data_IF_521451402268
#
_entry.id   IF_521451402268
#
_cell.length_a   1.000
_cell.length_b   1.000
_cell.length_c   1.000
_cell.angle_alpha   90.00
_cell.angle_beta   90.00
_cell.angle_gamma   90.00
#
_symmetry.space_group_name_H-M   'P 1'
#
loop_
_entity.id
_entity.type
_entity.pdbx_description
1 polymer ?
#
# COMPACT_ATOMS: atom_id res chain seq x y z
N UNK A 1 31.48 5.88 -2.32
CA UNK A 1 30.86 5.95 -1.52
C UNK A 1 29.82 7.41 -1.70
N UNK A 2 28.67 6.71 -1.37
CA UNK A 2 27.94 8.16 -2.11
C UNK A 2 27.45 8.47 -0.42
N UNK A 3 27.61 9.91 -0.84
CA UNK A 3 27.30 11.11 0.48
C UNK A 3 25.81 11.20 0.96
N UNK A 4 25.50 10.49 2.35
CA UNK A 4 24.78 10.51 2.76
C UNK A 4 24.18 11.98 3.08
N UNK A 5 23.53 12.86 2.54
CA UNK A 5 22.92 14.10 2.94
C UNK A 5 22.04 14.07 3.88
N UNK A 6 22.52 14.19 5.20
CA UNK A 6 21.55 14.02 6.36
C UNK A 6 20.77 15.34 6.40
N UNK A 7 19.40 15.38 6.42
CA UNK A 7 18.64 16.87 6.38
C UNK A 7 18.73 17.07 8.09
N UNK A 8 18.58 17.87 8.67
CA UNK A 8 18.02 18.36 9.97
C UNK A 8 17.17 19.13 10.06
N UNK A 9 15.90 18.09 10.16
CA UNK A 9 14.43 18.91 9.89
C UNK A 9 13.78 19.67 11.12
N UNK A 10 13.70 20.20 11.31
CA UNK A 10 12.90 21.10 12.54
C UNK A 10 10.99 20.65 12.74
N UNK A 11 10.68 20.66 11.39
CA UNK A 11 9.38 20.30 11.06
C UNK A 11 9.42 19.26 9.80
N UNK A 12 8.33 18.18 9.24
CA UNK A 12 8.59 17.64 7.88
C UNK A 12 7.24 18.72 7.22
N UNK A 13 7.71 19.63 6.33
CA UNK A 13 6.20 20.57 5.69
C UNK A 13 5.80 19.69 4.15
N UNK A 14 4.95 19.95 4.18
CA UNK A 14 4.33 19.54 2.88
C UNK A 14 3.55 20.26 2.17
N UNK A 15 4.21 21.21 0.80
CA UNK A 15 3.48 22.31 0.19
C UNK A 15 1.75 21.78 -0.18
N UNK A 16 1.12 22.82 -0.64
CA UNK A 16 -0.32 22.80 -0.47
C UNK A 16 -0.42 21.63 -2.07
N UNK A 17 0.43 21.45 -3.11
CA UNK A 17 0.94 20.99 -4.36
C UNK A 17 1.15 19.53 -3.57
N UNK A 18 1.67 19.22 -3.25
CA UNK A 18 1.99 17.79 -3.06
C UNK A 18 0.85 17.24 -1.93
N UNK A 19 0.03 17.93 -1.33
CA UNK A 19 -1.10 17.65 -0.18
C UNK A 19 -2.27 17.02 -1.56
N UNK A 20 -2.43 17.80 -2.51
CA UNK A 20 -3.70 18.25 -3.72
C UNK A 20 -3.04 16.72 -4.39
N UNK A 21 -1.59 16.48 -4.63
CA UNK A 21 -0.94 14.97 -5.49
C UNK A 21 -1.83 13.79 -5.03
N UNK A 22 -1.28 14.25 -3.68
CA UNK A 22 -1.16 12.63 -2.70
C UNK A 22 -2.88 12.48 -2.27
N UNK A 23 -3.76 13.62 -2.50
CA UNK A 23 -5.01 13.45 -2.12
C UNK A 23 -5.98 12.87 -3.20
N UNK A 24 -5.41 13.28 -4.65
CA UNK A 24 -5.96 12.68 -5.65
C UNK A 24 -5.60 11.39 -6.12
N UNK A 25 -3.99 11.27 -6.32
CA UNK A 25 -3.75 10.51 -6.44
C UNK A 25 -3.63 8.79 -5.55
N UNK A 26 -3.95 8.97 -3.72
CA UNK A 26 -4.37 8.11 -3.61
C UNK A 26 -5.49 7.31 -3.58
N UNK A 27 -6.79 8.52 -4.27
CA UNK A 27 -8.09 7.83 -4.39
C UNK A 27 -8.27 7.17 -5.61
N UNK A 28 -7.39 7.44 -6.91
CA UNK A 28 -6.74 6.42 -8.25
C UNK A 28 -6.27 5.39 -7.51
N UNK A 29 -5.51 5.64 -7.26
CA UNK A 29 -4.58 3.82 -6.63
C UNK A 29 -5.41 3.50 -5.58
N UNK A 30 -6.33 3.85 -4.64
CA UNK A 30 -7.15 3.03 -3.83
C UNK A 30 -7.87 1.91 -4.91
N UNK A 31 -8.80 2.77 -5.83
CA UNK A 31 -9.92 2.27 -7.13
C UNK A 31 -8.88 1.20 -8.05
N UNK A 32 -7.82 1.46 -8.37
CA UNK A 32 -7.29 0.43 -8.73
C UNK A 32 -7.09 -0.74 -7.81
N UNK A 33 -6.61 -0.55 -6.72
CA UNK A 33 -6.57 -1.70 -5.85
C UNK A 33 -8.19 -2.30 -5.62
N UNK A 34 -8.88 -1.69 -5.64
CA UNK A 34 -10.32 -2.17 -5.30
C UNK A 34 -10.68 -2.94 -6.53
N UNK A 35 -10.95 -2.49 -7.28
CA UNK A 35 -10.94 -2.61 -8.66
C UNK A 35 -10.39 -4.84 -9.09
N UNK A 36 -8.67 -4.46 -8.84
CA UNK A 36 -7.98 -5.59 -8.74
C UNK A 36 -8.23 -7.11 -7.71
N UNK A 37 -8.61 -6.31 -6.68
CA UNK A 37 -9.36 -7.11 -5.92
C UNK A 37 -10.47 -7.59 -5.77
N UNK A 38 -11.49 -7.24 -6.20
CA UNK A 38 -12.62 -7.75 -6.76
C UNK A 38 -12.25 -8.77 -7.68
N UNK A 39 -11.96 -8.34 -8.50
CA UNK A 39 -11.24 -9.14 -10.10
C UNK A 39 -10.96 -10.53 -9.32
N UNK A 40 -10.13 -10.31 -9.15
CA UNK A 40 -8.88 -11.76 -7.72
C UNK A 40 -10.56 -12.51 -7.22
N UNK A 41 -11.10 -11.95 -6.77
CA UNK A 41 -12.34 -12.86 -6.34
C UNK A 41 -13.06 -13.01 -6.99
N UNK A 42 -13.35 -12.51 -7.77
CA UNK A 42 -14.71 -12.91 -8.73
C UNK A 42 -13.94 -14.33 -9.60
N UNK A 43 -12.46 -14.60 -9.75
CA UNK A 43 -12.27 -15.37 -10.58
C UNK A 43 -10.93 -16.74 -9.83
N UNK A 44 -10.97 -16.25 -8.76
CA UNK A 44 -9.51 -17.05 -8.11
C UNK A 44 -10.36 -17.80 -7.42
N UNK A 45 -9.63 -19.62 -7.07
CA UNK A 45 -10.45 -20.42 -6.38
C UNK A 45 -10.13 -19.96 -4.81
N UNK A 46 -11.19 -20.69 -4.38
CA UNK A 46 -10.86 -20.32 -2.69
C UNK A 46 -9.48 -21.01 -2.05
N UNK A 47 -9.54 -22.29 -2.36
CA UNK A 47 -7.57 -22.08 -2.18
C UNK A 47 -6.40 -21.33 -2.73
N UNK A 48 -6.52 -20.73 -3.44
CA UNK A 48 -5.76 -19.72 -3.97
C UNK A 48 -5.92 -18.87 -3.24
N UNK A 49 -7.17 -18.14 -3.59
CA UNK A 49 -7.56 -16.56 -2.82
C UNK A 49 -7.01 -16.97 -1.16
N UNK A 50 -7.06 -17.74 -0.13
CA UNK A 50 -6.74 -18.31 0.92
C UNK A 50 -5.14 -18.23 1.05
N UNK A 51 -4.48 -18.74 0.06
CA UNK A 51 -3.41 -18.98 -0.31
C UNK A 51 -2.55 -17.13 -0.31
N UNK A 52 -3.48 -16.61 -1.31
CA UNK A 52 -2.71 -15.55 -1.98
C UNK A 52 -3.23 -14.15 -1.10
N UNK A 53 -4.17 -14.06 -0.54
CA UNK A 53 -5.40 -12.77 0.26
C UNK A 53 -5.25 -13.29 2.00
N UNK A 54 -5.61 -14.39 2.44
CA UNK A 54 -5.71 -15.00 3.43
C UNK A 54 -6.38 -14.14 4.55
N UNK A 55 -7.67 -13.56 3.68
CA UNK A 55 -8.85 -12.65 4.59
C UNK A 55 -9.88 -12.84 3.59
N UNK A 56 -10.85 -12.98 4.43
CA UNK A 56 -12.37 -13.21 3.79
C UNK A 56 -13.07 -12.41 2.74
N UNK A 57 -13.21 -12.20 1.51
CA UNK A 57 -13.49 -10.83 1.16
C UNK A 57 -14.61 -10.28 1.57
N UNK A 58 -15.30 -10.69 2.17
CA UNK A 58 -16.95 -10.16 3.12
C UNK A 58 -16.56 -9.13 4.08
N UNK A 59 -15.25 -9.39 4.53
CA UNK A 59 -14.53 -9.08 5.85
C UNK A 59 -13.38 -7.82 5.15
N UNK A 60 -12.42 -7.67 3.93
CA UNK A 60 -11.91 -6.58 3.31
C UNK A 60 -12.70 -5.70 2.44
N UNK A 61 -13.95 -6.36 1.68
CA UNK A 61 -14.62 -5.75 0.96
C UNK A 61 -15.27 -4.32 2.02
N UNK A 62 -15.71 -4.07 2.93
CA UNK A 62 -16.61 -4.05 3.81
C UNK A 62 -16.06 -2.47 4.13
N UNK A 63 -14.19 -2.27 4.11
CA UNK A 63 -13.88 -1.22 3.66
C UNK A 63 -14.22 0.14 3.07
N UNK A 64 -14.84 -0.79 1.80
CA UNK A 64 -14.94 0.57 0.68
C UNK A 64 -16.98 0.32 0.20
N UNK A 65 -17.43 -0.25 1.16
CA UNK A 65 -18.96 -0.44 1.22
C UNK A 65 -19.56 0.40 2.05
N UNK A 66 -18.69 0.93 2.63
CA UNK A 66 -19.15 2.31 3.89
C UNK A 66 -20.19 1.78 5.32
N UNK A 67 -20.03 0.63 5.54
CA UNK A 67 -20.73 -0.69 6.39
C UNK A 67 -19.82 -1.18 7.82
N UNK A 68 -18.40 -0.40 7.20
CA UNK A 68 -17.34 -1.15 8.99
C UNK A 68 -17.01 0.63 9.29
N UNK A 69 -17.64 0.20 11.02
CA UNK A 69 -16.69 1.21 11.95
C UNK A 69 -15.12 0.68 12.44
N UNK A 70 -15.02 -0.21 11.97
CA UNK A 70 -13.91 -1.04 12.33
C UNK A 70 -12.48 -1.50 11.62
N UNK A 71 -12.53 -0.78 10.56
CA UNK A 71 -11.23 -0.93 9.69
C UNK A 71 -10.72 0.39 8.75
N UNK A 72 -9.55 0.64 8.43
CA UNK A 72 -8.99 1.40 7.84
C UNK A 72 -8.20 1.42 6.71
N UNK A 73 -7.76 1.74 5.62
CA UNK A 73 -6.45 1.93 4.59
C UNK A 73 -5.46 2.79 4.75
N UNK A 74 -4.44 2.04 4.69
CA UNK A 74 -3.30 3.21 4.82
C UNK A 74 -2.39 2.71 3.43
N UNK A 75 -2.01 3.97 3.09
CA UNK A 75 -1.05 3.95 1.85
C UNK A 75 0.09 3.81 2.65
N UNK A 76 1.34 3.31 1.73
CA UNK A 76 2.60 3.98 2.03
C UNK A 76 3.22 4.85 0.70
N UNK A 77 3.33 5.75 0.85
CA UNK A 77 4.37 6.89 -0.36
C UNK A 77 5.64 6.90 -0.36
N UNK A 78 6.24 7.17 -1.20
CA UNK A 78 7.74 7.55 -0.60
C UNK A 78 7.99 9.09 -1.54
N UNK A 79 8.27 10.19 -1.44
CA UNK A 79 8.53 11.13 -2.58
C UNK A 79 9.93 10.82 -2.84
N UNK A 80 10.11 10.52 -4.17
CA UNK A 80 11.46 10.05 -4.80
C UNK A 80 11.60 11.47 -5.88
N UNK A 81 12.97 11.27 -6.30
CA UNK A 81 13.66 12.02 -7.18
C UNK A 81 12.37 12.23 -8.78
N UNK A 82 12.20 10.59 -9.11
CA UNK A 82 10.55 11.16 -10.10
C UNK A 82 9.16 11.32 -9.91
N UNK A 83 9.28 11.45 -8.72
CA UNK A 83 7.72 11.88 -8.07
C UNK A 83 7.13 11.02 -6.76
N UNK A 84 5.89 11.32 -6.49
CA UNK A 84 5.25 10.34 -5.81
C UNK A 84 5.22 9.11 -6.26
N UNK A 85 5.62 7.52 -5.20
CA UNK A 85 5.38 6.73 -5.63
C UNK A 85 5.06 5.65 -4.13
N UNK A 86 3.62 4.96 -4.57
CA UNK A 86 2.81 4.17 -3.85
C UNK A 86 3.74 2.78 -3.33
N UNK A 87 4.09 2.67 -2.77
CA UNK A 87 5.09 1.23 -1.99
C UNK A 87 4.16 0.37 -1.54
N UNK A 88 2.67 0.31 -1.33
CA UNK A 88 1.69 -0.41 -0.77
C UNK A 88 0.54 0.12 -0.37
N UNK A 89 -0.76 -0.54 -0.34
CA UNK A 89 -1.69 -0.13 0.38
C UNK A 89 -2.00 -0.73 1.41
N UNK A 90 -2.30 -0.82 2.48
CA UNK A 90 -2.58 -1.96 3.45
C UNK A 90 -4.17 -1.74 3.78
N UNK A 91 -4.98 -2.96 3.69
CA UNK A 91 -6.08 -3.02 4.78
C UNK A 91 -6.07 -3.76 5.60
N UNK A 92 -6.59 -2.82 6.62
CA UNK A 92 -6.09 -2.85 7.91
C UNK A 92 -7.87 -3.22 8.36
N UNK A 93 -8.28 -4.36 8.91
CA UNK A 93 -9.35 -4.83 9.28
C UNK A 93 -9.47 -6.40 10.07
N UNK A 94 -10.12 -6.02 11.13
CA UNK A 94 -11.29 -6.80 12.11
C UNK A 94 -11.73 -8.01 11.56
N UNK A 95 -11.45 -9.33 12.07
CA UNK A 95 -12.40 -10.02 11.89
C UNK A 95 -13.05 -10.77 13.25
N UNK A 96 -14.36 -10.78 13.31
CA UNK A 96 -14.28 -11.50 14.32
C UNK A 96 -14.81 -13.17 14.18
N UNK A 97 -14.09 -13.98 15.34
CA UNK A 97 -13.82 -15.53 15.15
C UNK A 97 -15.24 -16.53 15.42
N UNK A 98 -16.08 -15.15 15.85
CA UNK A 98 -17.83 -15.90 16.26
C UNK A 98 -18.46 -16.31 14.74
N UNK A 99 -19.66 -17.40 14.69
CA UNK A 99 -20.18 -17.54 14.27
C UNK A 99 -21.41 -16.84 14.13
N UNK A 100 -22.22 -16.37 12.95
CA UNK A 100 -23.18 -15.28 12.45
C UNK A 100 -24.06 -15.80 13.50
N UNK A 101 -24.45 -16.77 14.17
CA UNK A 101 -26.23 -17.83 14.48
C UNK A 101 -25.93 -17.71 16.29
N UNK A 102 -25.46 -17.00 17.16
CA UNK A 102 -26.11 -17.11 18.21
C UNK A 102 -26.81 -15.91 19.13
N UNK A 103 -27.59 -16.00 18.88
CA UNK A 103 -28.59 -14.94 19.37
C UNK A 103 -28.47 -15.13 21.21
N UNK A 104 -27.74 -15.97 21.63
CA UNK A 104 -28.57 -16.38 23.31
C UNK A 104 -26.98 -16.70 23.72
N UNK A 105 -25.97 -15.83 23.33
CA UNK A 105 -24.67 -16.01 24.34
C UNK A 105 -24.63 -14.96 25.20
N UNK A 106 -24.18 -15.06 26.72
CA UNK A 106 -24.27 -13.80 27.72
C UNK A 106 -22.93 -14.16 27.95
N UNK A 107 -22.10 -13.12 28.11
CA UNK A 107 -20.77 -13.46 28.07
C UNK A 107 -19.65 -14.28 27.84
N UNK A 108 -19.58 -14.22 26.49
CA UNK A 108 -18.36 -13.99 26.16
C UNK A 108 -17.40 -13.11 25.47
N UNK A 109 -16.36 -13.62 26.07
CA UNK A 109 -15.47 -12.12 25.40
C UNK A 109 -14.81 -12.52 23.98
N UNK A 110 -15.50 -11.89 22.58
CA UNK A 110 -15.70 -11.41 21.69
C UNK A 110 -13.83 -11.23 20.85
N UNK A 111 -13.88 -12.55 20.59
CA UNK A 111 -12.11 -12.62 20.12
C UNK A 111 -12.30 -11.91 18.25
N UNK A 112 -11.34 -11.34 18.31
CA UNK A 112 -10.90 -10.62 16.76
C UNK A 112 -9.49 -11.01 16.49
N UNK A 113 -9.59 -11.03 14.78
CA UNK A 113 -8.29 -11.34 14.82
C UNK A 113 -8.06 -10.33 13.80
N UNK A 114 -7.10 -9.68 14.25
CA UNK A 114 -6.38 -7.81 13.60
C UNK A 114 -5.41 -8.47 12.52
N UNK A 115 -6.30 -8.09 10.73
CA UNK A 115 -5.22 -8.43 9.58
C UNK A 115 -4.48 -7.08 9.27
N UNK A 116 -2.91 -6.96 9.17
CA UNK A 116 -2.43 -5.47 9.05
C UNK A 116 -2.51 -5.15 7.53
N UNK A 117 -2.77 -5.88 6.81
CA UNK A 117 -2.90 -5.58 5.50
C UNK A 117 -1.53 -6.07 4.72
N UNK A 118 -0.26 -6.28 4.91
CA UNK A 118 0.44 -6.06 4.37
C UNK A 118 0.85 -6.97 3.28
N UNK A 119 0.19 -8.87 3.25
CA UNK A 119 0.66 -9.53 2.51
C UNK A 119 -0.68 -8.94 1.38
N UNK A 120 -2.08 -8.70 1.38
CA UNK A 120 -2.45 -8.31 0.67
C UNK A 120 -2.23 -6.88 -0.34
N UNK A 121 -1.48 -5.96 0.52
CA UNK A 121 -1.10 -4.91 -0.44
C UNK A 121 0.03 -5.46 -1.21
N UNK A 122 0.92 -6.36 -0.87
CA UNK A 122 2.16 -6.95 -1.43
C UNK A 122 1.49 -7.67 -3.16
N UNK A 123 0.68 -8.73 -2.73
CA UNK A 123 -0.10 -9.52 -4.34
C UNK A 123 -0.87 -8.69 -4.78
N UNK A 124 -1.46 -7.69 -4.37
CA UNK A 124 -2.29 -6.83 -5.58
C UNK A 124 -1.40 -6.00 -5.70
N UNK A 125 0.04 -5.34 -5.43
CA UNK A 125 0.71 -4.64 -6.10
C UNK A 125 1.62 -5.26 -7.31
N UNK A 126 1.79 -6.54 -6.79
CA UNK A 126 2.60 -7.97 -7.75
C UNK A 126 1.35 -7.94 -9.07
N UNK A 127 0.61 -8.32 -9.25
CA UNK A 127 -0.45 -8.49 -9.75
C UNK A 127 -1.05 -7.39 -10.78
N UNK A 128 -1.09 -6.30 -9.99
CA UNK A 128 -1.05 -4.50 -10.71
C UNK A 128 -0.18 -4.44 -11.85
N UNK A 129 1.21 -4.50 -11.16
CA UNK A 129 1.89 -4.01 -11.90
C UNK A 129 2.56 -5.19 -13.16
N UNK A 130 1.99 -6.77 -13.02
CA UNK A 130 2.05 -7.49 -14.03
C UNK A 130 0.93 -7.25 -15.27
N UNK A 131 -0.29 -7.05 -14.79
CA UNK A 131 -1.35 -6.81 -15.63
C UNK A 131 -1.37 -5.36 -16.32
N UNK A 132 -0.34 -4.64 -15.53
CA UNK A 132 0.44 -3.35 -16.43
C UNK A 132 0.85 -3.15 -17.40
N UNK A 133 2.31 -4.43 -17.21
CA UNK A 133 3.70 -4.45 -18.16
C UNK A 133 2.38 -5.69 -19.25
N UNK A 134 2.16 -6.23 -18.87
CA UNK A 134 1.77 -7.36 -20.31
C UNK A 134 0.01 -6.16 -20.80
N UNK A 135 -0.41 -5.31 -20.74
CA UNK A 135 -1.25 -4.24 -21.05
C UNK A 135 -0.95 -3.58 -21.94
N UNK A 136 0.26 -2.86 -21.68
CA UNK A 136 1.21 -2.12 -22.57
C UNK A 136 1.98 -3.34 -23.47
N UNK A 137 2.50 -4.15 -23.16
CA UNK A 137 3.42 -4.96 -24.25
C UNK A 137 2.11 -5.54 -25.41
N UNK A 138 1.22 -5.93 -25.08
CA UNK A 138 -0.11 -6.96 -25.72
C UNK A 138 -0.71 -5.34 -26.37
N UNK A 139 -0.90 -4.45 -26.20
CA UNK A 139 -2.08 -3.44 -26.10
C UNK A 139 -2.91 -3.43 -27.91
N UNK A 140 -1.79 -3.60 -28.80
CA UNK A 140 -2.45 -4.16 -30.31
C UNK A 140 -3.20 -5.27 -30.50
N UNK A 141 -3.19 -6.24 -29.30
CA UNK A 141 -3.26 -7.66 -29.68
C UNK A 141 -4.98 -7.67 -28.38
N UNK A 142 -4.72 -6.71 -27.58
CA UNK A 142 -6.24 -7.33 -26.42
C UNK A 142 -7.42 -6.73 -27.09
N UNK A 143 -7.67 -6.07 -28.29
CA UNK A 143 -8.99 -5.97 -28.17
C UNK A 143 -9.55 -4.42 -28.10
N UNK A 144 -10.60 -4.28 -27.99
CA UNK A 144 -11.25 -2.65 -27.36
C UNK A 144 -11.24 -2.16 -26.32
N UNK A 145 -11.14 -3.50 -25.40
CA UNK A 145 -11.80 -3.26 -23.84
C UNK A 145 -10.96 -3.66 -22.81
N UNK A 146 -9.61 -3.44 -22.49
CA UNK A 146 -8.48 -3.59 -21.50
C UNK A 146 -8.81 -3.44 -20.00
N UNK A 147 -8.37 -4.50 -19.05
CA UNK A 147 -9.27 -4.24 -18.32
C UNK A 147 -8.35 -2.73 -17.70
N UNK A 148 -7.64 -2.55 -17.90
CA UNK A 148 -7.20 -1.28 -17.48
C UNK A 148 -7.25 -0.75 -18.90
N UNK A 149 -7.92 0.73 -18.46
CA UNK A 149 -8.13 2.00 -19.06
C UNK A 149 -6.91 2.29 -19.52
N UNK A 150 -7.12 4.25 -19.70
CA UNK A 150 -5.83 4.54 -20.34
C UNK A 150 -5.60 5.50 -18.83
N UNK A 151 -6.35 5.89 -18.18
CA UNK A 151 -6.43 6.37 -16.95
C UNK A 151 -5.92 5.67 -16.01
N UNK A 152 -6.45 4.60 -15.83
CA UNK A 152 -5.54 3.59 -15.00
C UNK A 152 -4.32 3.09 -15.26
N UNK A 153 -3.50 2.94 -16.79
CA UNK A 153 -2.60 3.04 -16.99
C UNK A 153 -1.61 3.94 -16.43
N UNK A 154 -2.01 5.17 -16.61
CA UNK A 154 -1.33 6.34 -16.39
C UNK A 154 -0.84 6.48 -15.10
N UNK A 155 -2.14 6.20 -14.42
CA UNK A 155 -1.56 6.38 -12.63
C UNK A 155 -0.77 4.76 -12.15
N UNK A 156 -1.08 3.86 -13.03
CA UNK A 156 -0.13 2.63 -12.25
C UNK A 156 1.37 3.17 -12.93
N UNK A 157 1.69 3.58 -14.02
CA UNK A 157 2.97 4.18 -13.86
C UNK A 157 3.66 5.57 -13.50
N UNK A 158 2.65 6.05 -13.36
CA UNK A 158 2.81 7.19 -12.21
C UNK A 158 3.31 7.57 -10.97
N UNK A 159 2.67 6.12 -10.24
CA UNK A 159 2.58 5.97 -8.92
C UNK A 159 3.22 4.60 -8.18
N UNK A 160 3.05 3.56 -9.13
CA UNK A 160 3.10 2.11 -8.39
C UNK A 160 4.71 1.77 -8.93
N UNK A 161 4.95 1.20 -7.65
CA UNK A 161 6.37 0.68 -8.10
C UNK A 161 6.32 -0.68 -8.82
N UNK A 162 7.87 -1.05 -9.55
CA UNK A 162 7.85 -2.40 -10.23
C UNK A 162 7.65 -3.19 -9.02
N UNK A 163 7.04 -4.31 -9.24
CA UNK A 163 6.56 -5.10 -7.84
C UNK A 163 6.73 -6.82 -9.06
N UNK A 164 7.02 -7.88 -8.25
CA UNK A 164 6.83 -9.07 -8.83
C UNK A 164 6.76 -10.58 -8.21
N UNK A 165 6.60 -11.30 -7.74
CA UNK A 165 6.41 -12.47 -7.80
C UNK A 165 7.67 -12.93 -7.61
N UNK A 166 8.75 -12.80 -8.41
CA UNK A 166 9.96 -13.00 -8.54
C UNK A 166 11.32 -12.31 -8.79
N UNK A 167 12.41 -12.61 -9.07
CA UNK A 167 13.34 -11.15 -8.39
C UNK A 167 14.16 -11.04 -10.27
N UNK A 168 13.77 -12.27 -10.94
CA UNK A 168 14.46 -12.18 -12.29
C UNK A 168 14.47 -10.92 -13.25
N UNK A 169 13.33 -10.27 -12.94
CA UNK A 169 12.97 -8.97 -13.69
C UNK A 169 13.59 -8.16 -13.10
N UNK A 170 14.05 -7.74 -11.69
CA UNK A 170 14.99 -6.77 -11.29
C UNK A 170 16.30 -7.03 -11.51
N UNK A 171 16.66 -8.57 -11.02
CA UNK A 171 18.21 -8.57 -11.77
C UNK A 171 18.42 -8.39 -13.33
N UNK A 172 17.88 -8.70 -13.70
CA UNK A 172 18.55 -8.31 -15.11
C UNK A 172 18.45 -7.06 -15.67
N UNK A 173 17.18 -6.24 -15.16
CA UNK A 173 17.24 -5.02 -15.48
C UNK A 173 18.66 -4.29 -14.20
N UNK A 174 19.13 -4.81 -13.31
CA UNK A 174 20.36 -4.39 -12.42
C UNK A 174 19.80 -3.11 -11.54
N UNK A 175 18.39 -3.47 -11.18
CA UNK A 175 17.71 -2.79 -10.22
C UNK A 175 17.58 -3.59 -8.62
N UNK A 176 18.11 -2.47 -7.64
CA UNK A 176 18.14 -3.03 -6.45
C UNK A 176 16.60 -3.54 -6.08
N UNK A 177 16.50 -4.23 -5.08
CA UNK A 177 15.06 -4.92 -4.56
C UNK A 177 14.83 -5.00 -3.29
N UNK A 178 13.67 -5.19 -2.66
CA UNK A 178 13.16 -5.36 -1.54
C UNK A 178 12.42 -6.81 -1.46
N UNK A 179 12.90 -7.77 -1.00
CA UNK A 179 11.71 -8.76 -0.97
C UNK A 179 10.72 -8.85 0.66
N UNK A 180 9.99 -8.84 0.24
CA UNK A 180 8.49 -9.28 1.26
C UNK A 180 8.13 -10.87 0.68
N UNK A 181 8.69 -11.61 2.60
CA UNK A 181 8.18 -13.20 2.68
C UNK A 181 7.05 -13.45 3.81
N UNK A 182 6.12 -13.53 3.25
CA UNK A 182 4.83 -14.27 4.42
C UNK A 182 4.40 -15.43 3.70
N UNK A 183 4.62 -16.55 5.06
CA UNK A 183 3.87 -17.98 4.88
C UNK A 183 4.74 -18.36 3.52
N UNK A 184 3.52 -18.06 2.57
CA UNK A 184 3.86 -19.11 0.91
C UNK A 184 3.88 -18.25 0.18
N UNK A 185 4.14 -17.05 0.16
CA UNK A 185 4.26 -15.64 -0.68
C UNK A 185 5.52 -15.29 -0.70
N UNK A 186 6.43 -14.99 -1.97
CA UNK A 186 7.61 -13.75 -2.14
C UNK A 186 7.02 -13.34 -3.01
N UNK A 187 7.38 -11.80 -2.85
CA UNK A 187 6.96 -10.40 -3.53
C UNK A 187 8.43 -9.49 -3.46
N UNK A 188 9.06 -9.16 -4.69
CA UNK A 188 10.16 -8.51 -4.86
C UNK A 188 9.46 -7.22 -5.01
N UNK A 189 10.07 -6.26 -4.64
CA UNK A 189 9.69 -4.69 -5.43
C UNK A 189 10.94 -3.73 -5.13
N UNK A 190 10.99 -3.03 -6.50
CA UNK A 190 12.16 -2.11 -6.88
C UNK A 190 12.05 -1.30 -5.54
N UNK A 191 13.45 -1.00 -5.25
CA UNK A 191 13.89 -0.40 -4.10
C UNK A 191 14.22 1.40 -4.41
N UNK A 192 12.74 2.09 -4.03
CA UNK A 192 12.34 3.39 -4.29
C UNK A 192 13.78 4.11 -2.98
N UNK A 193 14.10 5.07 -3.65
CA UNK A 193 14.75 5.71 -2.39
C UNK A 193 14.38 6.64 -1.66
N UNK A 194 14.13 6.89 -0.05
CA UNK A 194 13.21 7.45 0.51
C UNK A 194 14.39 8.79 0.73
N UNK A 195 14.23 9.78 1.22
CA UNK A 195 14.95 10.90 1.89
C UNK A 195 15.29 10.28 3.72
N UNK A 196 16.99 10.34 3.80
CA UNK A 196 17.48 10.90 4.86
C UNK A 196 17.03 11.84 5.93
N UNK A 197 16.34 11.54 6.92
CA UNK A 197 16.57 12.58 7.89
C UNK A 197 16.69 12.25 9.25
N UNK A 198 17.45 13.36 9.89
CA UNK A 198 17.12 13.46 10.98
C UNK A 198 16.18 14.18 11.84
N UNK A 199 15.53 14.15 12.74
CA UNK A 199 14.66 14.87 13.43
C UNK A 199 14.77 14.81 14.58
N UNK A 200 14.95 16.34 15.36
CA UNK A 200 15.54 16.31 16.40
C UNK A 200 14.38 16.97 17.83
N UNK A 201 13.56 16.39 18.24
CA UNK A 201 12.31 16.42 19.23
C UNK A 201 12.91 16.62 20.86
N UNK A 202 11.99 17.07 21.55
CA UNK A 202 12.15 16.62 22.95
C UNK A 202 13.14 15.76 23.88
N UNK A 203 12.46 14.98 23.43
CA UNK A 203 13.46 13.91 23.59
C UNK A 203 14.29 12.93 23.16
N UNK A 204 15.16 13.74 22.05
CA UNK A 204 16.45 13.11 21.44
C UNK A 204 16.71 13.31 19.98
N UNK A 205 17.44 13.04 19.42
CA UNK A 205 17.22 12.82 17.85
C UNK A 205 17.07 11.40 17.60
N UNK A 206 16.39 11.63 16.64
CA UNK A 206 15.32 10.54 15.64
C UNK A 206 16.36 10.10 13.95
N UNK A 207 17.00 9.41 13.36
CA UNK A 207 17.33 9.20 12.44
C UNK A 207 16.41 7.53 11.57
N UNK A 208 16.06 8.66 10.24
CA UNK A 208 15.13 7.44 9.66
C UNK A 208 15.07 7.78 8.26
N UNK A 209 14.83 6.95 7.56
CA UNK A 209 14.36 7.58 6.23
C UNK A 209 12.65 8.05 6.12
N UNK A 210 12.04 9.00 5.49
CA UNK A 210 11.21 9.96 5.39
C UNK A 210 10.47 8.82 4.47
N UNK A 211 8.90 8.39 5.04
CA UNK A 211 7.40 8.13 4.47
C UNK A 211 6.58 8.97 4.78
N UNK A 212 5.73 8.62 4.24
CA UNK A 212 4.38 9.63 4.23
C UNK A 212 3.23 8.47 3.82
N UNK A 213 2.75 7.98 5.67
CA UNK A 213 1.72 7.33 5.37
C UNK A 213 0.19 8.31 4.83
N UNK A 214 -0.70 7.84 3.96
CA UNK A 214 -1.98 8.41 3.58
C UNK A 214 -3.15 7.25 4.02
N UNK A 215 -3.87 8.13 4.96
CA UNK A 215 -4.60 6.99 5.66
C UNK A 215 -6.08 7.81 4.41
N UNK A 216 -7.13 6.85 4.48
CA UNK A 216 -8.08 6.53 3.59
C UNK A 216 -9.06 6.36 4.07
N UNK A 217 -10.23 6.68 4.04
CA UNK A 217 -11.67 6.79 4.71
C UNK A 217 -12.48 6.53 3.95
N UNK A 218 -13.21 5.42 3.30
CA UNK A 218 -14.99 5.45 2.41
C UNK A 218 -14.35 5.73 1.21
N UNK A 219 -13.26 5.53 1.01
CA UNK A 219 -12.56 5.90 -0.69
C UNK A 219 -12.29 7.37 -0.83
N UNK A 220 -12.24 7.83 0.89
CA UNK A 220 -11.73 9.64 0.17
C UNK A 220 -10.40 9.35 1.13
N UNK A 221 -9.66 10.57 1.04
CA UNK A 221 -8.89 11.05 1.36
C UNK A 221 -8.75 11.24 3.07
N UNK A 222 -8.48 10.92 4.20
CA UNK A 222 -8.64 10.87 5.32
C UNK A 222 -7.81 11.71 6.18
N UNK A 223 -6.37 12.15 5.15
CA UNK A 223 -5.39 12.70 6.01
C UNK A 223 -3.64 12.10 5.68
N UNK A 224 -3.10 12.64 6.26
CA UNK A 224 -1.34 12.59 6.09
C UNK A 224 -1.09 11.83 7.28
N UNK A 225 0.13 11.02 7.31
CA UNK A 225 0.92 11.07 8.58
C UNK A 225 2.28 10.32 8.36
N UNK A 226 3.26 11.28 8.51
CA UNK A 226 4.47 11.44 7.44
C UNK A 226 4.91 10.46 9.10
N UNK A 227 6.28 9.53 8.86
CA UNK A 227 6.65 9.10 9.86
C UNK A 227 8.73 8.58 9.18
N UNK A 228 9.34 8.66 10.37
CA UNK A 228 10.52 8.38 10.11
C UNK A 228 10.59 6.86 10.46
N UNK A 229 11.41 6.24 9.26
CA UNK A 229 11.94 4.59 9.26
C UNK A 229 13.16 4.15 9.60
N UNK A 230 13.49 3.41 10.99
CA UNK A 230 15.10 3.59 11.16
C UNK A 230 15.34 2.62 10.45
N UNK A 231 16.98 2.00 10.74
CA UNK A 231 17.39 0.42 10.27
C UNK A 231 17.16 -0.26 10.31
N UNK A 232 16.55 -0.71 11.58
CA UNK A 232 15.78 -1.44 12.48
C UNK A 232 14.10 -1.73 12.21
N UNK A 233 13.61 -0.92 11.17
CA UNK A 233 12.68 -0.17 10.48
C UNK A 233 11.45 -0.09 11.42
N UNK A 234 11.48 0.61 12.58
CA UNK A 234 10.47 0.97 13.44
C UNK A 234 10.01 1.77 13.28
N UNK A 235 9.09 2.73 13.26
CA UNK A 235 8.19 3.63 12.46
C UNK A 235 8.04 4.36 13.74
N UNK A 236 8.09 6.15 13.63
CA UNK A 236 8.30 6.98 14.43
C UNK A 236 7.55 8.06 13.62
N UNK A 237 6.00 8.67 14.29
CA UNK A 237 5.10 9.07 13.36
C UNK A 237 5.11 10.26 14.00
N UNK A 238 4.65 11.26 12.77
CA UNK A 238 4.62 12.95 13.18
C UNK A 238 3.69 13.32 12.54
N UNK A 239 3.47 14.39 13.52
CA UNK A 239 2.47 15.32 12.85
C UNK A 239 2.50 16.22 11.34
N UNK A 240 1.78 16.12 10.70
CA UNK A 240 1.82 16.55 9.04
C UNK A 240 1.32 18.28 8.80
N UNK A 241 2.38 18.93 9.00
CA UNK A 241 2.44 20.26 8.42
C UNK A 241 1.83 20.96 7.33
N UNK A 242 1.33 21.30 6.61
CA UNK A 242 0.77 22.04 5.19
C UNK A 242 1.02 23.40 5.20
N UNK A 243 1.87 24.15 4.47
CA UNK A 243 2.10 25.36 4.54
C UNK A 243 1.37 25.88 2.83
#
# INVERSE_FOLDING_TARGET
MKTKTTLFSREITYGKKDVAELENASIKVQLIYDKTLFMLHSHLPDSLWDAWIGVPYSIISSLYKGNNDSGTIFQKWIQSPTGWKCIGCERHCLESTEPLEEENAVNHERQYKFHNGIRQSMVLQAVIWSMYENTVLFKPFLGDEPFFDDDDLHTISSYFVPTYLNEFHLIERSKPCKEYKDQNIRVFQEWISAPDLVLKWNGGLTEGRWMTGVYMDHSRFAGLGPYLKDSKGQRTYMQAYVQ
#
